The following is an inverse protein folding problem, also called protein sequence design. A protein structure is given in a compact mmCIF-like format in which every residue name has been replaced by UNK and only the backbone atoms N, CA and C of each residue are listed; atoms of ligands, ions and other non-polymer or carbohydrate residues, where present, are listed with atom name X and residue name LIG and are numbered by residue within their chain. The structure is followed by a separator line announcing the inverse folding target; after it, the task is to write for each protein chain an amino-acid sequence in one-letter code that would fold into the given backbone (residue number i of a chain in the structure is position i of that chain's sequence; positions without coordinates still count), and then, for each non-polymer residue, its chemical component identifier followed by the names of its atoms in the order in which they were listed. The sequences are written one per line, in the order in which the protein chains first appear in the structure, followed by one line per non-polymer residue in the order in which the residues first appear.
data_IF_602116744748
#
_entry.id   IF_602116744748
#
_cell.length_a   1.000
_cell.length_b   1.000
_cell.length_c   1.000
_cell.angle_alpha   90.00
_cell.angle_beta   90.00
_cell.angle_gamma   90.00
#
_symmetry.space_group_name_H-M   'P 1'
#
loop_
_entity.id
_entity.type
_entity.pdbx_description
1 polymer ?
#
# COMPACT_ATOMS: atom_id res chain seq x y z
N UNK A 1 14.96 -5.10 6.98
CA UNK A 1 14.62 -6.24 6.49
C UNK A 1 14.18 -7.57 6.78
N UNK A 2 15.03 -8.60 7.14
CA UNK A 2 14.52 -10.14 7.97
C UNK A 2 13.78 -9.63 8.89
N UNK A 3 13.51 -8.98 10.20
CA UNK A 3 12.86 -9.39 11.09
C UNK A 3 11.44 -9.04 10.75
N UNK A 4 11.17 -7.79 9.51
CA UNK A 4 10.43 -7.36 9.54
C UNK A 4 9.38 -8.81 8.08
N UNK A 5 9.95 -8.93 7.70
CA UNK A 5 9.34 -10.17 6.72
C UNK A 5 8.96 -11.12 7.10
N UNK A 6 10.00 -11.63 8.13
CA UNK A 6 9.16 -12.75 9.10
C UNK A 6 8.45 -12.40 10.14
N UNK A 7 8.12 -11.03 10.19
CA UNK A 7 6.56 -10.55 10.78
C UNK A 7 5.06 -11.22 10.24
N UNK A 8 5.37 -10.48 9.33
CA UNK A 8 4.46 -10.35 7.91
C UNK A 8 4.34 -11.86 7.59
N UNK A 9 5.27 -12.68 7.17
CA UNK A 9 4.89 -14.37 6.92
C UNK A 9 4.39 -14.36 8.71
N UNK A 10 4.14 -14.01 9.19
CA UNK A 10 3.19 -14.75 10.54
C UNK A 10 1.35 -14.10 10.41
N UNK A 11 1.02 -13.89 9.57
CA UNK A 11 0.35 -13.12 9.30
C UNK A 11 -0.46 -13.73 8.19
N UNK A 12 0.12 -14.94 7.35
CA UNK A 12 0.12 -15.32 5.94
C UNK A 12 -0.75 -15.30 5.39
N UNK A 13 -1.79 -16.37 6.11
CA UNK A 13 -3.21 -16.58 5.73
C UNK A 13 -4.17 -15.65 4.52
N UNK A 14 -3.82 -14.38 4.57
CA UNK A 14 -4.81 -13.37 4.02
C UNK A 14 -4.00 -12.29 3.12
N UNK A 15 -2.67 -12.23 3.63
CA UNK A 15 -1.32 -11.08 2.92
C UNK A 15 -0.98 -11.61 1.73
N UNK A 16 -2.16 -10.92 0.59
CA UNK A 16 -0.98 -11.45 -1.07
C UNK A 16 -0.16 -10.70 -1.44
N UNK A 17 0.15 -11.10 -2.41
CA UNK A 17 1.82 -10.78 -3.04
C UNK A 17 2.15 -9.19 -3.08
N UNK A 18 0.87 -8.68 -3.83
CA UNK A 18 0.25 -7.00 -3.69
C UNK A 18 0.78 -5.90 -2.24
N UNK A 19 0.15 -6.53 -1.39
CA UNK A 19 0.55 -5.91 -0.12
C UNK A 19 2.03 -5.95 0.26
N UNK A 20 2.57 -7.28 -0.28
CA UNK A 20 4.61 -7.06 0.21
C UNK A 20 4.73 -6.31 -0.66
N UNK A 21 4.44 -6.26 -2.50
CA UNK A 21 4.87 -5.30 -2.80
C UNK A 21 4.75 -3.73 -2.28
N UNK A 22 3.60 -3.22 -2.36
CA UNK A 22 3.19 -1.61 -1.83
C UNK A 22 4.30 -1.48 -0.90
N UNK A 23 3.90 -2.14 0.53
CA UNK A 23 5.04 -2.55 1.70
C UNK A 23 6.59 -2.08 1.24
N UNK A 24 7.13 -3.42 0.23
CA UNK A 24 8.15 -2.90 0.36
C UNK A 24 8.69 -1.79 -0.67
N UNK A 25 7.76 -0.77 -1.44
CA UNK A 25 8.51 0.07 -2.39
C UNK A 25 8.01 1.42 -0.88
N UNK A 26 6.91 1.10 0.11
CA UNK A 26 6.68 2.57 1.05
C UNK A 26 8.09 2.49 1.75
N UNK A 27 8.62 1.28 2.04
CA UNK A 27 10.17 1.08 2.95
C UNK A 27 10.71 1.86 1.88
N UNK A 28 11.20 1.23 0.69
CA UNK A 28 12.40 1.89 0.11
C UNK A 28 12.25 3.80 -0.76
N UNK A 29 10.94 4.02 -0.90
CA UNK A 29 10.47 5.31 -1.06
C UNK A 29 9.42 6.16 -0.07
N UNK A 30 10.05 7.18 0.45
CA UNK A 30 9.68 7.48 1.49
C UNK A 30 8.37 9.05 0.97
N UNK A 31 8.55 9.41 -0.35
CA UNK A 31 7.50 10.09 -1.17
C UNK A 31 6.19 9.34 -1.36
N UNK A 32 6.86 7.57 -1.83
CA UNK A 32 5.28 7.06 -1.98
C UNK A 32 4.53 6.66 -0.71
N UNK A 33 5.22 6.89 0.49
CA UNK A 33 5.14 6.40 2.07
C UNK A 33 4.23 7.88 2.60
N UNK A 34 4.39 9.19 2.46
CA UNK A 34 4.20 9.83 2.56
C UNK A 34 2.86 10.63 1.60
N UNK A 35 2.83 10.08 0.39
CA UNK A 35 1.87 9.94 -0.36
C UNK A 35 0.54 9.02 0.07
N UNK A 36 0.81 7.78 0.47
CA UNK A 36 -0.30 6.56 0.48
C UNK A 36 -0.82 6.94 1.48
N UNK A 37 -0.25 7.23 3.14
CA UNK A 37 -0.58 7.66 4.67
C UNK A 37 -1.65 8.44 4.55
N UNK A 38 -1.89 9.47 3.94
CA UNK A 38 -3.09 10.53 3.84
C UNK A 38 -4.36 10.15 3.15
N UNK A 39 -3.84 8.87 1.91
CA UNK A 39 -4.81 8.52 1.28
C UNK A 39 -5.80 7.48 1.97
N UNK A 40 -4.93 6.74 2.95
CA UNK A 40 -5.52 5.37 4.09
C UNK A 40 -6.22 5.88 4.90
N UNK A 41 -5.77 6.97 5.62
CA UNK A 41 -6.29 7.98 6.78
C UNK A 41 -7.43 8.56 6.17
N UNK A 42 -8.38 8.44 4.48
CA UNK A 42 -9.43 8.79 4.43
C UNK A 42 -10.61 8.10 4.78
N UNK A 43 -11.48 8.59 4.69
CA UNK A 43 -12.93 7.17 4.68
C UNK A 43 -13.09 6.34 3.47
N UNK A 44 -13.88 5.24 3.92
CA UNK A 44 -13.52 4.51 2.85
C UNK A 44 -14.20 4.80 1.26
N UNK A 45 -14.65 5.79 1.42
CA UNK A 45 -15.28 6.18 -0.12
C UNK A 45 -14.54 7.36 -0.44
N UNK A 46 -13.89 8.31 -0.24
CA UNK A 46 -12.95 9.11 -0.82
C UNK A 46 -11.36 8.43 -0.84
N UNK A 47 -11.04 7.59 0.00
CA UNK A 47 -10.06 6.26 0.04
C UNK A 47 -10.00 5.34 -1.21
N UNK A 48 -11.32 5.47 -1.58
CA UNK A 48 -11.58 4.36 -2.79
C UNK A 48 -11.17 5.14 -3.59
N UNK A 49 -11.58 6.54 -3.86
CA UNK A 49 -11.87 7.49 -5.40
C UNK A 49 -10.13 7.93 -5.42
N UNK A 50 -9.17 8.48 -4.59
CA UNK A 50 -8.37 9.06 -4.42
C UNK A 50 -7.07 7.20 -4.49
N UNK A 51 -7.32 6.29 -3.87
CA UNK A 51 -6.19 5.44 -4.71
C UNK A 51 -6.43 5.04 -6.02
N UNK A 52 -7.91 4.94 -6.30
CA UNK A 52 -8.31 4.98 -8.36
C UNK A 52 -7.45 5.95 -9.18
N UNK A 53 -7.42 7.30 -8.27
CA UNK A 53 -6.91 8.45 -9.27
C UNK A 53 -5.37 9.02 -8.87
N UNK A 54 -4.99 8.12 -8.07
CA UNK A 54 -3.23 7.63 -7.71
C UNK A 54 -2.68 6.55 -8.83
N UNK A 55 -3.51 5.33 -8.58
CA UNK A 55 -3.35 4.44 -9.53
C UNK A 55 -3.12 4.51 -11.15
N UNK A 56 -4.34 5.42 -11.44
CA UNK A 56 -4.26 6.07 -13.10
C UNK A 56 -2.94 7.22 -13.29
N UNK A 57 -2.45 7.60 -11.89
CA UNK A 57 -1.22 9.11 -12.65
C UNK A 57 0.20 8.26 -12.18
N UNK A 58 0.35 6.68 -11.55
CA UNK A 58 1.21 6.32 -11.52
C UNK A 58 1.57 5.44 -12.95
N UNK A 59 0.63 4.73 -13.18
CA UNK A 59 -0.12 4.17 -14.58
C UNK A 59 0.75 5.11 -16.08
N UNK A 60 0.35 6.38 -15.77
CA UNK A 60 0.56 7.41 -16.92
C UNK A 60 1.86 7.46 -16.73
N UNK A 61 2.72 7.61 -15.94
CA UNK A 61 4.38 7.52 -15.58
C UNK A 61 5.15 6.35 -15.72
N UNK A 62 4.46 5.32 -16.50
CA UNK A 62 5.25 3.87 -17.08
C UNK A 62 5.85 3.30 -15.46
N UNK A 63 4.96 3.65 -14.25
CA UNK A 63 5.39 2.55 -13.32
C UNK A 63 5.29 1.36 -13.41
N UNK A 64 5.89 0.15 -12.89
CA UNK A 64 5.52 -1.22 -13.08
C UNK A 64 4.13 -1.56 -12.74
N UNK A 65 3.59 -2.51 -13.34
CA UNK A 65 1.95 -2.33 -13.66
C UNK A 65 1.23 -3.47 -12.24
N UNK A 66 2.44 -4.02 -11.64
CA UNK A 66 2.67 -4.54 -10.30
C UNK A 66 2.51 -3.67 -9.46
N UNK A 67 3.22 -2.42 -9.54
CA UNK A 67 2.47 -1.64 -8.40
C UNK A 67 0.89 -0.62 -8.60
N UNK A 68 0.83 -0.44 -9.78
CA UNK A 68 -0.51 -0.14 -10.10
C UNK A 68 -1.92 -0.73 -9.53
N UNK A 69 -1.36 -1.82 -9.77
CA UNK A 69 -2.55 -3.31 -8.78
C UNK A 69 -2.67 -3.59 -7.84
N UNK A 70 -1.53 -3.00 -7.17
CA UNK A 70 -1.10 -3.19 -5.89
C UNK A 70 -1.84 -2.52 -5.05
N UNK A 71 -1.21 -0.95 -5.64
CA UNK A 71 -2.58 0.20 -5.27
C UNK A 71 -3.86 0.09 -5.56
N UNK A 72 -4.37 -0.49 -6.15
CA UNK A 72 -6.04 -1.22 -6.43
C UNK A 72 -6.18 -2.12 -5.25
N UNK A 73 -5.17 -3.03 -4.93
CA UNK A 73 -5.27 -4.18 -3.95
C UNK A 73 -6.18 -3.00 -2.47
N UNK A 74 -5.35 -1.91 -2.57
CA UNK A 74 -5.45 -1.06 -1.19
C UNK A 74 -6.92 -0.66 -0.99
N UNK A 75 -7.55 -0.55 -2.09
CA UNK A 75 -8.89 -0.06 -2.38
C UNK A 75 -10.04 -1.17 -1.22
N UNK A 76 -9.38 -2.52 -0.62
CA UNK A 76 -10.08 -3.01 0.21
C UNK A 76 -9.76 -2.23 1.38
N UNK A 77 -10.97 -2.23 2.17
CA UNK A 77 -11.14 -1.58 3.53
C UNK A 77 -10.35 -2.58 4.63
N UNK A 78 -10.25 -3.61 4.52
CA UNK A 78 -9.29 -4.65 5.74
C UNK A 78 -8.00 -4.58 5.26
N UNK A 79 -8.06 -4.87 4.19
CA UNK A 79 -6.35 -4.32 3.50
C UNK A 79 -5.68 -2.88 3.94
N UNK A 80 -6.59 -2.01 3.65
CA UNK A 80 -6.00 -0.45 3.53
C UNK A 80 -5.86 -0.69 5.11
N UNK A 81 -6.48 -0.42 6.20
CA UNK A 81 -5.93 -0.33 7.76
C UNK A 81 -5.26 -1.07 7.75
N UNK A 82 -4.75 -2.46 7.90
CA UNK A 82 -3.34 -3.13 7.87
C UNK A 82 -2.29 -2.42 7.06
N UNK A 83 -2.54 -2.03 5.74
CA UNK A 83 -1.24 -0.88 5.39
C UNK A 83 -1.12 -0.15 5.88
N UNK A 84 -2.22 1.05 6.75
CA UNK A 84 -1.91 2.13 7.36
C UNK A 84 -1.84 2.15 8.83
N UNK A 85 -1.60 0.89 9.52
CA UNK A 85 -0.87 0.35 10.23
C UNK A 85 0.25 -0.47 10.53
N UNK A 86 0.61 -0.77 9.23
CA UNK A 86 1.92 -1.12 9.11
C UNK A 86 3.33 0.35 8.70
N UNK A 87 2.81 1.36 7.42
CA UNK A 87 3.29 2.21 7.40
C UNK A 87 3.53 3.24 8.56
N UNK A 88 2.36 3.28 9.49
CA UNK A 88 2.90 4.16 11.41
C UNK A 88 3.81 3.52 11.81
N UNK A 89 4.37 2.35 11.69
CA UNK A 89 5.65 1.69 11.92
C UNK A 89 6.94 2.58 11.16
N UNK A 90 7.45 2.43 10.08
CA UNK A 90 8.54 2.77 9.93
C UNK A 90 8.31 3.94 9.86
N UNK A 91 9.28 4.82 10.79
CA UNK A 91 9.78 5.73 11.19
C UNK A 91 10.63 6.22 9.60
#
# INVERSE_FOLDING_TARGET
MFKFLARLFKFREHLNEEFIYVMRIAQEDESVRKTLIPILEMDPYLRKQSLRQFAYQVEKTKAPREFVEAIIYLADDEIAETMLVELNKIN
#
